data_IF_923456279914
#
_entry.id   IF_923456279914
#
_cell.length_a   1.000
_cell.length_b   1.000
_cell.length_c   1.000
_cell.angle_alpha   90.00
_cell.angle_beta   90.00
_cell.angle_gamma   90.00
#
_symmetry.space_group_name_H-M   'P 1'
#
loop_
_entity.id
_entity.type
_entity.pdbx_description
1 polymer ?
#
# COMPACT_ATOMS: atom_id res chain seq x y z
N UNK A 1 -2.53 -2.59 -35.81
CA UNK A 1 -2.83 -3.66 -35.22
C UNK A 1 -2.53 -3.53 -33.86
N UNK A 2 -3.10 -3.65 -32.68
CA UNK A 2 -2.16 -3.53 -30.77
C UNK A 2 -1.17 -5.01 -30.90
N UNK A 3 -0.26 -4.77 -30.73
CA UNK A 3 0.73 -6.12 -30.01
C UNK A 3 1.28 -5.57 -28.44
N UNK A 4 1.15 -6.65 -27.99
CA UNK A 4 1.78 -6.72 -26.76
C UNK A 4 2.80 -7.53 -26.70
N UNK A 5 4.24 -7.06 -26.49
CA UNK A 5 5.46 -7.26 -26.87
C UNK A 5 6.62 -7.28 -25.68
N UNK A 6 7.56 -7.32 -25.77
CA UNK A 6 8.94 -7.53 -24.18
C UNK A 6 9.27 -6.19 -23.97
N UNK A 7 8.62 -4.74 -24.84
CA UNK A 7 8.80 -3.53 -24.58
C UNK A 7 7.44 -3.22 -23.08
N UNK A 8 6.43 -4.01 -23.52
CA UNK A 8 5.47 -4.20 -22.36
C UNK A 8 5.27 -4.90 -21.26
N UNK A 9 6.33 -5.89 -21.70
CA UNK A 9 6.72 -6.75 -20.25
C UNK A 9 7.69 -5.90 -19.36
N UNK A 10 8.31 -5.17 -20.18
CA UNK A 10 9.61 -4.76 -19.52
C UNK A 10 8.86 -3.38 -18.04
N UNK A 11 8.26 -3.07 -19.43
CA UNK A 11 6.65 -1.75 -17.98
C UNK A 11 6.42 -2.10 -17.23
N UNK A 12 5.67 -3.36 -17.00
CA UNK A 12 5.13 -3.76 -16.13
C UNK A 12 6.15 -4.48 -14.95
N UNK A 13 7.44 -4.80 -15.38
CA UNK A 13 8.26 -5.31 -14.25
C UNK A 13 8.68 -4.26 -14.17
N UNK A 14 9.17 -2.79 -14.54
CA UNK A 14 9.58 -1.98 -13.78
C UNK A 14 8.47 -1.38 -12.79
N UNK A 15 7.35 -1.04 -12.97
CA UNK A 15 6.30 -0.80 -12.27
C UNK A 15 6.43 -1.88 -10.93
N UNK A 16 6.37 -2.73 -11.19
CA UNK A 16 6.10 -3.57 -10.13
C UNK A 16 7.36 -4.06 -9.49
N UNK A 17 8.58 -3.83 -9.57
CA UNK A 17 9.77 -4.02 -8.89
C UNK A 17 9.61 -2.13 -8.11
N UNK A 18 9.07 -0.93 -8.97
CA UNK A 18 9.66 -0.02 -8.73
C UNK A 18 8.36 0.64 -7.31
N UNK A 19 7.38 0.03 -7.60
CA UNK A 19 5.91 -0.05 -6.62
C UNK A 19 6.63 -0.99 -5.24
N UNK A 20 6.97 -2.28 -5.28
CA UNK A 20 7.63 -2.89 -4.16
C UNK A 20 8.69 -2.48 -3.84
N UNK A 21 9.45 -2.15 -4.32
CA UNK A 21 10.59 -1.23 -3.56
C UNK A 21 10.07 0.01 -2.60
N UNK A 22 9.28 0.74 -2.98
CA UNK A 22 8.70 1.92 -2.70
C UNK A 22 8.16 1.13 -1.36
N UNK A 23 7.52 0.36 -1.41
CA UNK A 23 6.57 -0.04 0.41
C UNK A 23 7.67 -0.83 0.92
N UNK A 24 8.42 -1.39 0.34
CA UNK A 24 9.77 -2.27 1.00
C UNK A 24 10.73 -1.15 1.79
N UNK A 25 10.86 0.27 1.52
CA UNK A 25 11.37 0.99 1.83
C UNK A 25 11.05 1.87 3.36
N UNK A 26 9.69 1.66 3.27
CA UNK A 26 9.06 1.77 4.19
C UNK A 26 8.54 0.78 5.65
N UNK A 27 9.46 -0.31 5.37
CA UNK A 27 9.04 -2.25 5.79
C UNK A 27 7.88 -2.27 5.94
N UNK A 28 6.37 -1.63 5.26
CA UNK A 28 5.04 -2.11 5.14
C UNK A 28 5.09 -3.90 4.51
N UNK A 29 4.15 -4.12 5.07
CA UNK A 29 4.20 -5.79 4.39
C UNK A 29 3.07 -5.57 3.48
N UNK A 30 3.82 -6.12 2.33
CA UNK A 30 2.77 -6.06 1.12
C UNK A 30 3.56 -7.10 0.38
N UNK A 31 2.21 -7.78 -0.86
CA UNK A 31 2.88 -8.64 -1.84
C UNK A 31 2.13 -7.94 -3.21
N UNK A 32 2.61 -7.32 -4.00
CA UNK A 32 2.62 -7.08 -5.53
C UNK A 32 2.20 -7.33 -6.22
N UNK A 33 1.55 -7.82 -7.56
CA UNK A 33 1.07 -8.09 -8.44
C UNK A 33 0.79 -7.65 -9.67
N UNK A 34 1.33 -7.78 -10.98
CA UNK A 34 1.24 -7.08 -12.51
C UNK A 34 0.73 -8.13 -12.99
N UNK A 35 -0.24 -6.99 -14.51
CA UNK A 35 -0.62 -7.67 -15.39
C UNK A 35 -0.77 -6.95 -16.70
N UNK A 36 -0.87 -7.46 -17.75
CA UNK A 36 -0.92 -7.19 -18.82
C UNK A 36 -2.29 -7.45 -19.20
N UNK A 37 -3.45 -6.08 -19.85
CA UNK A 37 -4.67 -6.58 -20.25
C UNK A 37 -4.08 -7.33 -21.54
N UNK A 38 -4.96 -8.47 -21.80
CA UNK A 38 -4.95 -9.07 -22.69
C UNK A 38 -5.03 -8.41 -24.00
N UNK A 39 -4.34 -8.83 -25.51
CA UNK A 39 -4.57 -8.13 -26.90
C UNK A 39 -5.98 -8.52 -27.39
N UNK A 40 -6.79 -9.27 -27.15
CA UNK A 40 -7.97 -9.87 -27.31
C UNK A 40 -8.94 -8.78 -26.35
N UNK A 41 -9.02 -8.29 -25.31
CA UNK A 41 -9.67 -7.57 -24.01
C UNK A 41 -9.70 -6.28 -24.44
N UNK A 42 -8.53 -5.84 -24.96
CA UNK A 42 -7.87 -4.44 -25.79
C UNK A 42 -8.76 -3.93 -26.52
N UNK A 43 -8.57 -4.74 -27.57
CA UNK A 43 -9.58 -4.74 -28.95
C UNK A 43 -10.95 -4.89 -28.73
N UNK A 44 -11.70 -5.43 -27.76
CA UNK A 44 -12.69 -5.69 -27.14
C UNK A 44 -13.16 -4.40 -26.50
N UNK A 45 -12.33 -3.83 -26.00
CA UNK A 45 -12.73 -2.35 -24.96
C UNK A 45 -13.04 -1.62 -26.18
N UNK A 46 -11.65 -1.37 -26.77
CA UNK A 46 -11.99 -0.31 -27.54
C UNK A 46 -13.41 -0.39 -28.27
N UNK A 47 -13.44 -1.70 -29.02
CA UNK A 47 -14.72 -1.63 -30.08
C UNK A 47 -16.09 -0.81 -29.32
N UNK A 48 -16.37 -2.06 -28.61
CA UNK A 48 -17.23 -1.79 -27.60
C UNK A 48 -17.98 -0.05 -26.94
N UNK A 49 -16.35 0.48 -26.60
CA UNK A 49 -16.32 2.14 -26.51
C UNK A 49 -15.88 2.93 -27.50
N UNK A 50 -15.56 2.69 -28.73
CA UNK A 50 -15.19 3.47 -29.52
C UNK A 50 -16.21 5.04 -29.84
N UNK A 51 -17.28 4.63 -29.94
CA UNK A 51 -18.09 6.24 -29.96
C UNK A 51 -17.87 7.46 -28.61
N UNK A 52 -17.63 6.68 -27.31
CA UNK A 52 -17.66 7.24 -26.13
C UNK A 52 -16.46 7.92 -25.89
N UNK A 53 -15.15 7.15 -26.88
CA UNK A 53 -13.69 7.39 -26.74
C UNK A 53 -13.52 8.64 -28.08
N UNK A 54 -14.03 8.70 -28.69
CA UNK A 54 -13.93 9.75 -30.02
C UNK A 54 -15.08 10.83 -29.21
N UNK A 55 -16.07 10.80 -28.87
CA UNK A 55 -16.97 12.17 -27.74
C UNK A 55 -16.25 12.54 -27.27
N UNK A 56 -15.70 11.81 -26.24
CA UNK A 56 -15.71 12.51 -24.52
C UNK A 56 -14.51 12.96 -24.42
N UNK A 57 -13.58 12.49 -25.77
CA UNK A 57 -11.75 12.25 -25.71
C UNK A 57 -11.14 10.97 -24.80
N UNK A 58 -12.20 10.43 -24.05
CA UNK A 58 -11.42 9.42 -22.90
C UNK A 58 -10.38 8.40 -23.94
N UNK A 59 -9.96 7.69 -23.13
CA UNK A 59 -8.55 7.07 -23.63
C UNK A 59 -8.54 5.68 -22.78
N UNK A 60 -8.19 4.48 -23.32
CA UNK A 60 -7.93 3.16 -22.15
C UNK A 60 -7.05 3.56 -21.23
N UNK A 61 -6.72 3.38 -19.94
CA UNK A 61 -6.17 3.42 -18.93
C UNK A 61 -5.67 2.50 -18.13
N UNK A 62 -6.46 1.38 -18.34
CA UNK A 62 -6.38 0.34 -17.16
C UNK A 62 -5.83 -1.37 -18.51
N UNK A 63 -4.70 -0.81 -19.15
CA UNK A 63 -3.85 -1.42 -20.19
C UNK A 63 -2.55 -2.29 -18.95
N UNK A 64 -1.94 -1.38 -18.03
CA UNK A 64 -1.03 -1.88 -17.14
C UNK A 64 -1.78 -1.75 -15.87
N UNK A 65 -1.76 -2.87 -15.17
CA UNK A 65 -2.88 -3.09 -13.79
C UNK A 65 -1.75 -3.55 -12.48
N UNK A 66 -1.56 -2.77 -11.48
CA UNK A 66 -0.36 -2.72 -10.51
C UNK A 66 -1.62 -3.66 -9.60
N UNK A 67 -1.68 -4.55 -8.52
CA UNK A 67 -2.37 -4.98 -7.23
C UNK A 67 -1.24 -4.89 -6.12
N UNK A 68 -1.90 -4.42 -5.69
CA UNK A 68 -0.81 -3.78 -4.16
C UNK A 68 -1.63 -4.95 -2.70
N UNK A 69 -1.27 -5.97 -2.50
CA UNK A 69 -2.06 -6.31 -1.41
C UNK A 69 -1.04 -6.29 -0.01
N UNK A 70 -2.01 -5.15 1.26
CA UNK A 70 -1.89 -5.56 2.22
C UNK A 70 -1.81 -6.05 3.01
N UNK A 71 -1.13 -6.25 4.33
CA UNK A 71 -0.91 -7.08 5.54
C UNK A 71 -2.05 -6.77 6.10
N UNK A 72 -1.94 -5.17 6.47
CA UNK A 72 -2.76 -4.65 7.79
C UNK A 72 -3.62 -2.96 6.48
N UNK A 73 -5.11 -3.37 7.03
CA UNK A 73 -6.21 -2.20 6.25
C UNK A 73 -5.12 -0.91 6.49
N UNK A 74 -4.53 -0.44 7.67
CA UNK A 74 -4.36 0.64 7.94
C UNK A 74 -2.92 1.27 7.50
N UNK A 75 -2.36 0.30 6.62
CA UNK A 75 -1.31 0.79 5.35
C UNK A 75 -1.12 1.62 4.30
N UNK A 76 -2.31 1.04 4.07
CA UNK A 76 -3.09 1.98 2.33
C UNK A 76 -3.18 3.02 2.55
N UNK A 77 -3.07 4.02 3.40
CA UNK A 77 -2.99 5.44 2.99
C UNK A 77 -2.06 6.01 2.98
N UNK A 78 -0.65 4.81 3.57
CA UNK A 78 0.15 5.21 3.28
C UNK A 78 1.01 4.69 2.05
N UNK A 79 0.70 3.65 2.20
CA UNK A 79 0.73 2.80 0.64
C UNK A 79 0.69 3.75 -0.94
N UNK A 80 -0.70 4.47 -0.74
CA UNK A 80 -1.11 5.59 -1.57
C UNK A 80 -0.16 6.54 -1.46
N UNK A 81 -0.16 7.15 -0.19
CA UNK A 81 1.16 8.17 -0.40
C UNK A 81 2.68 7.98 -0.84
N UNK A 82 3.22 7.09 -0.74
CA UNK A 82 4.08 6.28 -0.93
C UNK A 82 4.12 6.55 -2.78
N UNK A 83 3.30 5.80 -3.32
CA UNK A 83 3.10 6.43 -4.99
C UNK A 83 2.70 7.24 -5.23
N UNK A 84 1.83 8.74 -4.76
CA UNK A 84 2.11 9.64 -5.05
C UNK A 84 3.38 10.43 -5.06
N UNK A 85 4.45 9.92 -4.44
CA UNK A 85 5.55 10.44 -4.57
C UNK A 85 6.73 10.25 -5.27
N UNK A 86 6.38 9.18 -6.40
CA UNK A 86 6.77 9.25 -7.13
C UNK A 86 6.52 9.16 -8.68
N UNK A 87 5.06 8.90 -8.57
CA UNK A 87 3.78 9.13 -9.82
C UNK A 87 2.99 9.82 -9.77
N UNK A 88 2.92 10.57 -10.71
CA UNK A 88 1.50 11.18 -10.57
C UNK A 88 0.36 10.88 -11.04
N UNK A 89 -0.71 11.36 -9.74
CA UNK A 89 -1.70 11.23 -9.87
C UNK A 89 -2.97 11.28 -10.60
N UNK A 90 -3.56 10.63 -10.63
CA UNK A 90 -5.08 11.57 -11.73
C UNK A 90 -6.54 10.67 -11.34
N UNK A 91 -7.01 12.06 -10.50
CA UNK A 91 -7.73 11.63 -9.03
C UNK A 91 -9.32 12.07 -10.05
N UNK A 92 -9.36 12.32 -11.18
CA UNK A 92 -10.82 12.63 -12.37
C UNK A 92 -10.78 11.07 -12.46
N UNK A 93 -9.78 9.92 -13.31
CA UNK A 93 -9.91 8.42 -13.39
C UNK A 93 -10.15 7.52 -12.63
N UNK A 94 -10.05 8.05 -11.52
CA UNK A 94 -10.10 6.85 -10.10
C UNK A 94 -11.52 6.42 -10.64
N UNK A 95 -11.66 4.82 -10.26
CA UNK A 95 -13.32 4.09 -9.59
C UNK A 95 -12.99 4.01 -8.57
N UNK A 96 -13.54 4.58 -7.55
CA UNK A 96 -13.52 4.06 -6.17
C UNK A 96 -15.40 3.84 -6.13
N UNK A 97 -15.55 3.15 -6.04
CA UNK A 97 -17.26 2.59 -5.19
C UNK A 97 -17.24 3.13 -3.89
N UNK A 98 -18.71 4.12 -3.99
CA UNK A 98 -19.04 4.09 -2.16
C UNK A 98 -19.24 2.74 -1.29
N UNK A 99 -18.88 2.96 0.30
CA UNK A 99 -19.52 2.15 0.71
C UNK A 99 -21.08 2.75 1.01
N UNK A 100 -21.58 1.21 1.05
CA UNK A 100 -23.08 0.73 1.19
C UNK A 100 -23.48 0.46 2.37
N UNK A 101 -23.90 1.26 3.49
CA UNK A 101 -23.79 1.01 4.91
C UNK A 101 -25.24 -0.32 5.15
N UNK A 102 -25.26 -0.57 4.32
CA UNK A 102 -26.95 -1.39 4.62
C UNK A 102 -26.46 -3.30 3.50
N UNK A 103 -25.54 -2.97 3.24
CA UNK A 103 -24.83 -4.58 2.01
C UNK A 103 -23.62 -4.79 2.03
N UNK A 104 -22.79 -5.97 2.38
CA UNK A 104 -21.69 -6.20 1.68
C UNK A 104 -21.77 -6.87 0.20
N UNK A 105 -20.51 -6.19 -0.31
CA UNK A 105 -20.21 -6.16 -1.71
C UNK A 105 -18.72 -5.82 -2.34
N UNK A 106 -18.21 -6.40 -3.30
CA UNK A 106 -17.28 -6.29 -3.73
C UNK A 106 -17.16 -4.51 -4.30
N UNK A 107 -16.06 -3.97 -3.01
CA UNK A 107 -15.75 -2.37 -3.38
C UNK A 107 -14.51 -2.22 -4.48
N UNK A 108 -14.65 -1.52 -5.69
CA UNK A 108 -13.28 -1.28 -6.40
C UNK A 108 -12.73 -0.08 -5.67
N UNK A 109 -11.60 0.02 -5.65
CA UNK A 109 -10.68 1.38 -5.31
C UNK A 109 -9.63 1.08 -5.78
N UNK A 110 -9.76 1.37 -7.83
CA UNK A 110 -9.03 1.32 -8.71
C UNK A 110 -8.21 3.12 -8.48
N UNK A 111 -7.18 3.21 -8.20
CA UNK A 111 -6.55 4.67 -8.64
C UNK A 111 -5.67 4.52 -9.65
N UNK A 112 -5.30 5.74 -10.91
CA UNK A 112 -4.57 5.74 -11.87
C UNK A 112 -3.73 7.10 -11.70
N UNK A 113 -2.53 6.37 -12.15
CA UNK A 113 -1.43 7.06 -12.25
C UNK A 113 -1.30 7.61 -13.79
N UNK A 114 0.12 8.60 -13.92
CA UNK A 114 0.66 9.14 -15.23
C UNK A 114 1.59 7.72 -14.91
N UNK A 115 1.98 7.07 -16.42
CA UNK A 115 3.75 6.16 -16.49
C UNK A 115 4.66 7.57 -16.31
N UNK A 116 6.15 7.43 -16.24
CA UNK A 116 7.22 7.99 -16.56
C UNK A 116 7.45 7.62 -17.99
N UNK A 117 7.88 9.18 -18.11
CA UNK A 117 8.26 9.63 -20.04
C UNK A 117 8.72 8.73 -20.33
N UNK A 118 10.13 7.67 -20.01
CA UNK A 118 11.10 6.70 -20.40
C UNK A 118 10.38 5.92 -20.86
N UNK A 119 9.20 4.93 -19.51
CA UNK A 119 8.45 3.68 -20.27
C UNK A 119 7.68 3.92 -21.46
N UNK A 120 6.91 5.76 -21.34
CA UNK A 120 6.09 5.57 -22.54
C UNK A 120 6.57 5.76 -23.78
N UNK A 121 8.03 6.61 -23.89
CA UNK A 121 9.11 6.52 -24.97
C UNK A 121 9.46 4.62 -25.02
N UNK A 122 9.75 4.02 -24.46
CA UNK A 122 10.41 2.78 -24.58
C UNK A 122 9.07 1.82 -25.84
N UNK A 123 7.96 1.92 -25.53
CA UNK A 123 6.76 1.14 -26.52
C UNK A 123 5.77 2.19 -27.52
N UNK A 124 5.65 1.69 -28.49
CA UNK A 124 4.56 2.11 -29.66
C UNK A 124 3.36 2.29 -29.67
N UNK A 125 3.02 1.18 -28.19
CA UNK A 125 1.88 1.15 -27.88
C UNK A 125 0.72 2.36 -27.66
N UNK A 126 1.70 3.25 -27.00
CA UNK A 126 1.04 5.00 -27.06
C UNK A 126 0.63 5.64 -28.27
N UNK A 127 1.04 5.73 -29.57
CA UNK A 127 1.22 5.85 -30.34
C UNK A 127 -0.26 5.29 -30.86
N UNK A 128 -1.44 5.17 -30.29
CA UNK A 128 -2.89 4.45 -30.63
C UNK A 128 -3.53 5.41 -30.04
N UNK A 129 -4.01 6.50 -30.71
CA UNK A 129 -5.21 7.49 -29.93
C UNK A 129 -6.26 6.67 -28.75
N UNK A 130 -6.10 6.01 -29.22
CA UNK A 130 -6.97 4.93 -28.21
C UNK A 130 -6.76 4.57 -26.60
N UNK A 131 -5.52 4.57 -26.62
CA UNK A 131 -4.81 4.28 -25.23
C UNK A 131 -4.03 5.82 -24.54
N UNK A 132 -4.34 5.60 -23.29
CA UNK A 132 -3.72 6.92 -22.47
C UNK A 132 -2.28 6.08 -22.12
N UNK A 133 -1.50 7.09 -21.43
CA UNK A 133 -0.19 6.56 -20.62
C UNK A 133 -0.24 6.22 -19.47
N UNK A 134 -0.89 5.50 -18.80
CA UNK A 134 -1.68 5.41 -17.50
C UNK A 134 -1.01 3.98 -17.05
N UNK A 135 -1.44 3.83 -15.80
CA UNK A 135 -1.57 2.24 -15.14
C UNK A 135 -2.55 2.25 -14.31
N UNK A 136 -3.09 1.81 -13.88
CA UNK A 136 -4.04 1.19 -13.05
C UNK A 136 -3.34 0.69 -11.56
N UNK A 137 -3.50 1.13 -10.22
CA UNK A 137 -2.92 0.37 -9.38
C UNK A 137 -4.79 0.30 -8.47
N UNK A 138 -4.62 -1.31 -7.77
CA UNK A 138 -5.85 -1.62 -7.08
C UNK A 138 -5.16 -2.63 -5.73
N UNK A 139 -5.54 -1.89 -4.21
CA UNK A 139 -5.35 -2.03 -3.20
C UNK A 139 -6.68 -2.99 -2.27
N UNK A 140 -5.86 -3.69 -1.96
CA UNK A 140 -6.32 -5.01 -1.07
C UNK A 140 -5.95 -5.79 0.09
N UNK A 141 -6.36 -5.91 0.45
CA UNK A 141 -5.86 -6.65 2.23
C UNK A 141 -5.51 -7.82 1.91
N UNK A 142 -4.78 -9.13 2.04
CA UNK A 142 -4.93 -10.40 2.46
C UNK A 142 -5.78 -10.68 2.81
N UNK A 143 -6.67 -10.76 3.72
CA UNK A 143 -7.66 -11.50 3.53
C UNK A 143 -8.86 -10.99 2.72
N UNK A 144 -8.99 -9.92 2.34
CA UNK A 144 -10.08 -9.88 1.23
C UNK A 144 -9.69 -10.37 -0.45
N UNK A 145 -8.57 -10.53 -0.53
CA UNK A 145 -8.05 -10.79 -1.95
C UNK A 145 -7.67 -11.97 -2.60
N UNK A 146 -8.14 -13.07 -1.37
CA UNK A 146 -8.73 -14.48 -2.45
C UNK A 146 -10.29 -14.35 -2.48
N UNK A 147 -10.99 -13.66 -1.47
CA UNK A 147 -12.25 -13.53 -2.04
C UNK A 147 -12.38 -12.69 -3.41
N UNK A 148 -12.05 -11.71 -3.53
CA UNK A 148 -12.04 -10.82 -4.73
C UNK A 148 -11.76 -11.61 -6.05
N UNK A 149 -10.79 -12.73 -6.04
CA UNK A 149 -10.42 -13.43 -6.89
C UNK A 149 -11.63 -14.46 -7.35
N UNK A 150 -12.10 -15.15 -5.86
CA UNK A 150 -12.70 -16.00 -6.32
C UNK A 150 -14.52 -15.34 -7.00
N UNK A 151 -14.56 -14.56 -6.63
CA UNK A 151 -15.55 -13.45 -7.04
C UNK A 151 -15.55 -13.08 -8.18
N UNK A 152 -14.37 -12.32 -8.90
CA UNK A 152 -14.26 -12.35 -9.94
C UNK A 152 -14.06 -13.20 -10.70
N UNK A 153 -13.51 -14.45 -10.84
CA UNK A 153 -13.84 -15.50 -11.78
C UNK A 153 -14.35 -16.20 -12.12
N UNK A 154 -15.09 -16.68 -10.47
CA UNK A 154 -16.09 -17.27 -10.75
C UNK A 154 -18.12 -16.98 -10.65
N UNK A 155 -17.80 -15.76 -10.27
CA UNK A 155 -19.40 -14.99 -10.03
C UNK A 155 -19.08 -13.89 -11.11
N UNK A 156 -18.23 -12.94 -11.10
CA UNK A 156 -18.31 -12.14 -12.17
C UNK A 156 -18.42 -11.80 -13.40
N UNK A 157 -17.16 -13.30 -13.97
CA UNK A 157 -17.01 -13.91 -15.14
C UNK A 157 -18.31 -14.68 -15.99
N UNK A 158 -18.33 -14.94 -14.68
CA UNK A 158 -19.79 -16.19 -15.38
C UNK A 158 -21.14 -16.01 -14.17
N UNK A 159 -21.38 -14.81 -15.09
CA UNK A 159 -22.65 -14.58 -14.36
C UNK A 159 -24.31 -14.78 -14.54
N UNK A 160 -23.90 -15.95 -16.07
CA UNK A 160 -25.02 -16.85 -16.53
C UNK A 160 -25.06 -17.61 -15.26
N UNK A 161 -24.21 -18.45 -14.53
CA UNK A 161 -24.40 -19.65 -13.52
C UNK A 161 -25.09 -19.02 -12.13
N UNK A 162 -24.98 -17.53 -11.92
CA UNK A 162 -25.27 -16.83 -10.50
C UNK A 162 -27.05 -16.32 -11.16
N UNK A 163 -27.40 -16.60 -12.18
CA UNK A 163 -28.82 -16.10 -12.25
C UNK A 163 -29.78 -16.69 -11.72
N UNK A 164 -30.26 -16.05 -10.86
CA UNK A 164 -31.42 -16.07 -9.90
C UNK A 164 -30.74 -17.13 -8.80
N UNK A 165 -29.81 -16.89 -8.36
CA UNK A 165 -28.95 -17.80 -7.42
C UNK A 165 -28.72 -16.92 -6.01
N UNK A 166 -29.89 -15.85 -5.39
CA UNK A 166 -30.14 -14.75 -4.42
C UNK A 166 -29.51 -15.19 -3.32
N UNK A 167 -29.59 -16.27 -2.89
CA UNK A 167 -29.27 -16.88 -1.92
C UNK A 167 -27.92 -17.15 -1.20
N UNK A 168 -26.86 -17.79 -2.05
CA UNK A 168 -25.86 -18.28 -3.02
C UNK A 168 -25.16 -17.12 -2.83
N UNK A 169 -25.64 -15.99 -3.83
CA UNK A 169 -24.88 -15.12 -3.63
C UNK A 169 -24.67 -13.96 -2.65
N UNK A 170 -25.61 -14.06 -1.58
CA UNK A 170 -26.06 -13.58 -0.59
C UNK A 170 -24.87 -14.06 0.40
N UNK A 171 -24.78 -15.61 0.56
CA UNK A 171 -23.80 -16.40 1.12
C UNK A 171 -22.44 -15.87 0.84
N UNK A 172 -22.13 -15.91 -0.28
CA UNK A 172 -20.99 -15.42 -0.92
C UNK A 172 -20.39 -13.99 -0.23
N UNK A 173 -21.61 -12.96 0.02
CA UNK A 173 -20.78 -11.53 0.35
C UNK A 173 -21.16 -11.53 1.55
N UNK A 174 -21.78 -12.86 2.40
CA UNK A 174 -21.12 -12.43 4.04
C UNK A 174 -20.03 -13.15 4.24
N UNK A 175 -19.32 -14.00 2.98
CA UNK A 175 -18.26 -14.39 3.71
C UNK A 175 -17.28 -13.25 3.41
N UNK A 176 -17.12 -12.00 2.97
CA UNK A 176 -16.79 -10.75 2.51
C UNK A 176 -16.35 -10.38 4.24
N UNK A 177 -17.98 -9.61 4.27
CA UNK A 177 -18.24 -9.78 5.78
C UNK A 177 -17.62 -10.00 7.37
N UNK A 178 -17.34 -11.01 6.83
CA UNK A 178 -16.08 -11.46 7.56
C UNK A 178 -14.60 -11.62 7.43
N UNK A 179 -14.57 -11.37 6.34
CA UNK A 179 -13.17 -10.85 5.97
C UNK A 179 -12.73 -9.47 6.30
N UNK A 180 -13.47 -8.54 6.20
CA UNK A 180 -13.54 -6.95 6.65
C UNK A 180 -13.25 -7.10 7.92
N UNK A 181 -14.37 -7.69 8.59
CA UNK A 181 -14.26 -7.64 10.20
C UNK A 181 -13.24 -8.23 10.87
N UNK A 182 -12.37 -9.47 10.20
CA UNK A 182 -11.00 -9.67 10.53
C UNK A 182 -10.15 -9.21 10.19
N UNK A 183 -10.11 -8.11 9.26
CA UNK A 183 -9.47 -7.14 8.33
C UNK A 183 -9.20 -5.90 10.08
N UNK A 184 -10.50 -5.44 10.51
CA UNK A 184 -10.41 -4.86 11.61
C UNK A 184 -9.85 -5.52 12.99
N UNK A 185 -10.11 -7.10 13.39
CA UNK A 185 -10.19 -7.79 14.12
C UNK A 185 -8.50 -8.06 14.52
N UNK A 186 -8.16 -8.20 13.74
CA UNK A 186 -5.93 -8.02 13.62
C UNK A 186 -5.50 -6.97 14.35
N UNK A 187 -6.04 -5.89 13.83
CA UNK A 187 -5.34 -4.61 14.38
C UNK A 187 -5.27 -4.60 16.11
N UNK A 188 -6.60 -4.93 16.19
CA UNK A 188 -6.65 -5.57 18.34
C UNK A 188 -6.26 -5.94 18.51
N UNK A 189 -6.09 -7.37 18.21
CA UNK A 189 -5.26 -8.40 18.67
C UNK A 189 -3.86 -7.61 18.84
N UNK A 190 -3.01 -6.89 17.81
CA UNK A 190 -1.80 -6.31 17.71
C UNK A 190 -1.61 -5.59 18.52
N UNK A 191 -2.71 -4.40 19.21
CA UNK A 191 -2.79 -3.28 20.26
C UNK A 191 -2.80 -4.22 21.41
N UNK A 192 -3.51 -5.00 21.53
CA UNK A 192 -3.72 -5.87 22.88
C UNK A 192 -2.29 -6.13 23.15
N UNK A 193 -1.42 -7.18 22.16
CA UNK A 193 -0.12 -7.73 22.02
C UNK A 193 1.01 -6.35 23.17
N UNK A 194 0.77 -5.22 22.04
CA UNK A 194 1.85 -4.06 22.14
C UNK A 194 1.23 -3.71 23.89
N UNK A 195 0.14 -3.29 24.35
CA UNK A 195 -0.29 -2.81 25.52
C UNK A 195 0.74 -4.44 26.68
N UNK A 196 0.21 -5.39 26.44
CA UNK A 196 0.74 -6.55 27.40
C UNK A 196 2.48 -6.34 27.13
N UNK A 197 3.23 -6.17 26.00
CA UNK A 197 4.40 -6.26 25.70
C UNK A 197 4.96 -5.08 26.83
N UNK A 198 4.35 -4.06 26.54
CA UNK A 198 4.52 -2.53 27.38
C UNK A 198 4.36 -3.00 28.63
N UNK A 199 3.65 -3.81 29.25
CA UNK A 199 3.64 -3.84 30.50
C UNK A 199 4.67 -4.51 31.29
N UNK A 200 4.84 -6.08 29.99
CA UNK A 200 6.09 -7.20 30.76
C UNK A 200 7.44 -6.37 30.36
N UNK A 201 7.47 -4.89 30.44
CA UNK A 201 8.46 -4.13 29.80
C UNK A 201 9.63 -5.41 28.67
N UNK A 202 8.78 -5.74 27.58
CA UNK A 202 9.47 -6.61 26.79
C UNK A 202 9.43 -5.54 25.37
N UNK A 203 10.96 -4.44 25.39
CA UNK A 203 10.83 -3.53 24.60
C UNK A 203 10.86 -3.66 23.40
N UNK A 204 11.68 -4.40 23.03
CA UNK A 204 11.61 -5.39 21.49
C UNK A 204 10.22 -5.62 21.06
N UNK A 205 9.44 -6.56 21.48
CA UNK A 205 8.54 -6.85 21.37
C UNK A 205 7.59 -5.87 21.60
N UNK A 206 7.33 -5.11 22.20
CA UNK A 206 6.49 -4.20 22.33
C UNK A 206 6.53 -2.81 21.68
N UNK A 207 7.88 -2.59 20.58
CA UNK A 207 8.13 -1.57 19.33
C UNK A 207 7.51 -2.24 18.55
N UNK A 208 8.26 -3.77 17.55
CA UNK A 208 7.75 -4.18 17.33
C UNK A 208 6.33 -4.35 16.86
N UNK A 209 5.30 -4.73 17.90
CA UNK A 209 3.94 -4.95 17.78
C UNK A 209 3.25 -3.20 17.51
N UNK A 210 3.80 -2.31 18.29
CA UNK A 210 3.39 -0.82 17.94
C UNK A 210 3.70 -0.62 16.67
N UNK A 211 4.75 -0.43 15.97
CA UNK A 211 4.65 -0.20 14.83
C UNK A 211 4.63 -1.36 13.68
N UNK A 212 4.59 -2.21 13.56
CA UNK A 212 4.22 -3.63 12.84
C UNK A 212 4.53 -3.09 11.47
N UNK A 213 6.03 -2.77 10.86
CA UNK A 213 6.82 -3.22 10.13
C UNK A 213 7.86 -4.44 9.81
N UNK A 214 8.65 -4.26 8.48
CA UNK A 214 9.37 -5.39 8.26
C UNK A 214 10.56 -4.36 8.67
N UNK A 215 11.39 -5.42 9.43
CA UNK A 215 12.65 -4.77 10.27
C UNK A 215 14.09 -5.61 9.82
N UNK A 216 15.06 -4.92 9.96
CA UNK A 216 16.27 -5.81 9.52
C UNK A 216 16.86 -6.19 10.20
N UNK A 217 16.39 -5.55 11.55
CA UNK A 217 17.04 -6.34 13.10
C UNK A 217 16.19 -6.18 14.05
N UNK A 218 16.28 -7.08 15.02
CA UNK A 218 14.46 -7.25 15.36
C UNK A 218 15.18 -6.26 17.34
N UNK A 219 15.98 -5.88 17.27
CA UNK A 219 16.96 -5.64 19.33
C UNK A 219 16.89 -4.42 19.06
N UNK A 220 16.52 -3.55 20.49
CA UNK A 220 17.19 -2.25 20.68
C UNK A 220 19.06 -2.36 20.76
N UNK A 221 19.35 -1.23 20.63
CA UNK A 221 20.44 -1.04 21.30
C UNK A 221 20.59 -1.12 23.14
N UNK A 222 21.65 -1.77 24.28
CA UNK A 222 21.94 -1.84 25.51
C UNK A 222 20.89 -0.37 25.73
N UNK A 223 21.54 0.70 25.58
CA UNK A 223 21.12 2.21 25.97
C UNK A 223 20.30 2.51 25.62
N UNK A 224 19.46 2.46 24.76
CA UNK A 224 17.54 2.30 24.53
C UNK A 224 17.04 1.74 25.30
N UNK A 225 17.18 0.63 25.47
CA UNK A 225 16.70 -0.48 26.44
C UNK A 225 16.64 0.54 27.66
N UNK A 226 18.10 0.50 28.52
CA UNK A 226 18.21 1.19 29.57
C UNK A 226 17.58 2.54 29.60
N UNK A 227 17.50 3.22 28.72
CA UNK A 227 16.65 4.29 29.02
C UNK A 227 15.23 4.00 29.09
N UNK A 228 14.25 3.26 28.33
CA UNK A 228 13.40 3.06 28.71
C UNK A 228 12.94 2.27 29.79
N UNK A 229 13.81 1.91 30.50
CA UNK A 229 13.84 1.05 31.92
C UNK A 229 14.01 2.18 32.97
N UNK A 230 14.36 3.08 32.60
CA UNK A 230 14.09 4.93 33.17
C UNK A 230 13.62 5.66 33.16
N UNK A 231 13.32 5.63 31.84
CA UNK A 231 12.19 6.51 31.67
C UNK A 231 10.91 5.85 30.83
N UNK A 232 9.81 5.37 31.50
CA UNK A 232 8.32 4.61 31.38
C UNK A 232 7.87 5.38 30.38
N UNK A 233 8.43 6.76 29.93
CA UNK A 233 6.99 7.78 29.58
C UNK A 233 7.05 7.56 28.02
N UNK A 234 8.48 7.36 27.82
CA UNK A 234 8.98 7.68 26.24
C UNK A 234 8.20 5.97 25.75
N UNK A 235 8.28 5.02 25.80
CA UNK A 235 7.50 3.90 25.63
C UNK A 235 5.77 3.77 25.55
N UNK A 236 5.58 4.77 26.96
CA UNK A 236 3.99 4.96 27.22
C UNK A 236 3.54 5.92 26.09
N UNK A 237 4.24 6.99 25.46
CA UNK A 237 3.98 8.14 24.52
C UNK A 237 3.90 7.37 23.09
N UNK A 238 4.76 6.83 22.57
CA UNK A 238 4.72 5.30 21.60
C UNK A 238 3.06 4.70 21.38
N UNK A 239 2.64 4.08 22.87
CA UNK A 239 1.63 3.17 22.47
C UNK A 239 0.20 4.07 22.75
N UNK A 240 0.94 5.80 22.99
CA UNK A 240 -0.57 6.64 22.70
C UNK A 240 -1.24 7.32 21.14
N UNK A 241 -0.04 6.97 20.84
CA UNK A 241 0.39 7.76 19.29
C UNK A 241 -0.59 6.60 17.92
N UNK A 242 -1.20 7.15 16.69
CA UNK A 242 -1.64 6.79 15.90
C UNK A 242 -0.41 5.79 15.08
N UNK A 243 -0.38 4.57 14.94
CA UNK A 243 0.80 3.80 14.08
C UNK A 243 0.88 4.38 13.21
N UNK A 244 0.13 5.26 11.77
CA UNK A 244 -0.13 5.44 10.59
C UNK A 244 0.90 6.53 10.61
N UNK A 245 0.69 7.64 11.84
CA UNK A 245 1.55 8.79 12.05
C UNK A 245 2.49 8.38 12.43
N UNK A 246 3.16 7.70 12.85
CA UNK A 246 4.24 6.82 13.35
C UNK A 246 5.35 6.41 11.90
N UNK A 247 4.37 5.70 10.92
CA UNK A 247 5.18 5.35 9.90
C UNK A 247 5.07 6.20 9.07
N UNK A 248 4.13 7.30 8.50
CA UNK A 248 4.65 8.49 7.87
C UNK A 248 5.32 9.35 7.83
N UNK A 249 6.44 9.10 9.14
CA UNK A 249 7.61 9.96 9.11
C UNK A 249 8.71 9.15 8.12
N UNK A 250 8.37 7.43 8.04
CA UNK A 250 9.45 7.01 7.09
C UNK A 250 9.53 7.20 5.77
N UNK A 251 8.23 7.42 5.30
CA UNK A 251 7.80 7.95 3.97
C UNK A 251 8.99 9.24 3.55
N UNK A 252 8.92 10.22 4.56
CA UNK A 252 9.85 11.28 4.54
C UNK A 252 10.99 11.35 4.17
N UNK A 253 11.44 10.12 4.49
CA UNK A 253 13.46 9.92 4.20
C UNK A 253 13.71 9.96 2.59
N UNK A 254 14.33 11.07 2.56
CA UNK A 254 15.50 11.26 1.04
C UNK A 254 15.97 10.08 0.54
N UNK A 255 16.92 9.39 1.32
CA UNK A 255 17.81 8.05 1.48
C UNK A 255 17.32 6.89 2.20
N UNK A 256 17.93 5.69 1.72
CA UNK A 256 16.99 4.66 2.54
C UNK A 256 18.35 4.54 3.78
N UNK A 257 17.59 4.44 4.99
CA UNK A 257 18.18 3.81 6.12
C UNK A 257 17.80 2.71 6.56
N UNK A 258 18.71 1.76 6.97
CA UNK A 258 18.16 0.30 7.36
C UNK A 258 17.33 1.19 8.85
N UNK A 259 16.23 -0.59 8.22
CA UNK A 259 15.06 -0.24 9.17
C UNK A 259 15.22 -1.25 10.78
N UNK A 260 16.22 -0.60 11.12
CA UNK A 260 16.70 -1.60 12.83
C UNK A 260 15.81 -0.73 14.09
N UNK A 261 16.04 -1.32 14.62
CA UNK A 261 14.75 -0.47 15.59
C UNK A 261 15.07 0.45 16.37
N UNK A 262 16.00 1.07 16.56
CA UNK A 262 16.88 2.16 16.73
C UNK A 262 16.58 2.96 15.94
N UNK A 263 17.12 3.04 14.46
CA UNK A 263 16.97 3.87 13.34
C UNK A 263 15.51 4.45 13.23
N UNK A 264 14.17 3.62 13.56
CA UNK A 264 12.97 3.88 13.20
C UNK A 264 12.24 4.71 14.51
N UNK A 265 13.35 4.66 15.71
CA UNK A 265 12.80 4.91 16.82
C UNK A 265 13.23 6.47 16.71
N UNK A 266 14.67 6.73 16.35
CA UNK A 266 15.25 7.72 16.04
C UNK A 266 14.21 8.65 15.19
N UNK A 267 13.71 8.24 14.33
CA UNK A 267 13.13 9.02 12.75
C UNK A 267 11.63 9.39 13.74
N UNK A 268 11.04 8.23 14.66
CA UNK A 268 9.87 8.80 15.15
C UNK A 268 10.30 9.72 16.15
N UNK A 269 11.36 9.67 17.08
CA UNK A 269 11.75 10.91 17.66
C UNK A 269 11.91 12.19 17.34
N UNK A 270 12.06 12.30 15.91
CA UNK A 270 12.10 13.50 15.74
C UNK A 270 11.05 14.68 15.19
N UNK A 271 10.33 13.81 15.38
CA UNK A 271 8.67 14.15 14.55
C UNK A 271 7.76 14.59 16.10
N UNK A 272 7.77 13.24 16.72
CA UNK A 272 6.97 13.14 17.70
C UNK A 272 7.25 12.96 19.30
N UNK A 273 8.60 12.64 19.28
CA UNK A 273 8.73 12.39 21.05
C UNK A 273 9.76 13.36 21.63
N UNK A 274 10.18 13.96 20.74
CA UNK A 274 11.11 15.08 20.79
C UNK A 274 12.04 15.09 21.77
N UNK A 275 13.07 13.59 22.06
CA UNK A 275 13.36 13.24 23.58
C UNK A 275 15.01 13.26 22.99
N UNK A 276 15.40 14.30 23.92
CA UNK A 276 17.29 14.83 23.99
C UNK A 276 18.25 13.77 24.48
N UNK A 277 17.29 12.62 25.21
CA UNK A 277 18.52 11.44 25.36
C UNK A 277 18.55 10.58 24.11
N UNK A 278 17.20 10.53 23.68
CA UNK A 278 17.29 9.64 22.37
C UNK A 278 18.16 10.62 20.81
N UNK A 279 17.89 11.85 21.21
CA UNK A 279 19.09 12.26 20.03
C UNK A 279 20.21 12.40 20.16
N UNK A 280 20.68 11.98 21.60
CA UNK A 280 22.46 11.61 22.27
C UNK A 280 22.53 9.86 21.26
N UNK A 281 22.26 9.39 20.95
CA UNK A 281 22.20 8.00 20.69
C UNK A 281 22.26 7.50 19.31
N UNK A 282 21.77 9.11 18.38
CA UNK A 282 22.19 8.95 16.63
C UNK A 282 23.53 8.98 16.94
N UNK A 283 23.73 8.43 15.74
CA UNK A 283 25.40 8.07 14.85
C UNK A 283 25.22 9.32 14.31
N UNK A 284 26.09 9.74 13.73
CA UNK A 284 26.39 11.26 12.83
C UNK A 284 26.02 11.30 11.67
N UNK A 285 26.45 9.64 10.82
CA UNK A 285 25.54 9.79 10.05
C UNK A 285 24.10 9.43 9.81
N UNK A 286 23.45 9.00 10.31
CA UNK A 286 21.96 9.03 11.03
C UNK A 286 21.90 10.62 11.17
N UNK A 287 22.52 11.17 12.29
CA UNK A 287 21.94 12.37 12.48
C UNK A 287 21.68 13.20 10.81
N UNK A 288 22.77 13.52 10.28
CA UNK A 288 23.13 14.23 8.96
C UNK A 288 22.14 13.89 8.22
N UNK A 289 21.33 12.42 8.10
CA UNK A 289 20.16 12.44 7.40
C UNK A 289 19.44 12.83 7.32
N UNK A 290 18.74 12.53 8.95
CA UNK A 290 17.84 13.12 9.78
C UNK A 290 17.68 14.44 9.47
N UNK A 291 18.43 15.28 9.99
CA UNK A 291 18.39 16.67 9.91
C UNK A 291 18.19 17.34 8.34
N UNK A 292 18.70 16.30 7.33
CA UNK A 292 18.49 16.97 6.07
C UNK A 292 17.04 16.83 5.56
N UNK A 293 16.10 15.74 5.99
CA UNK A 293 15.24 15.08 6.17
C UNK A 293 14.03 15.92 6.77
N UNK A 294 14.07 16.14 8.47
CA UNK A 294 13.51 16.88 9.28
C UNK A 294 13.83 18.16 9.55
N UNK A 295 14.17 19.05 8.60
CA UNK A 295 14.65 20.50 9.02
C UNK A 295 14.39 21.31 10.27
N UNK A 296 13.10 20.85 10.55
CA UNK A 296 12.72 21.47 11.62
C UNK A 296 12.58 20.87 12.91
N UNK A 297 12.93 19.49 12.80
CA UNK A 297 12.72 18.57 13.95
C UNK A 297 13.64 18.61 15.37
#
# INVERSE_FOLDING_TARGET
MIKIGSSEEQIIKSLNSSIGEILDSAGIYNRVFSRIKSVSSIEKKIKSKKEEYLKKGKKLQDIFGIRVTLYFSDDEGIAIDLLKSIYEELPESHSIDPIINDKFGPIRKNLVFKLKKELVNSSNLFQNEFIDETFEVQFRTIFSEGWHEVEHDLRYKCKEDWSNENQLSRQLNGLLAVLETSDWAIHQIFDGLAYKKYKERAWNSFFRNVVRIRFSDYSFSPQVLDLFDKDTSIPKNLLKQDRTRLITQLTKLKTKVPLKLDNVLFIINRTTLNNSELYSFESNILRNILDESFPNG
#
